data_IF_928848905003
#
_entry.id   IF_928848905003
#
_cell.length_a   1.000
_cell.length_b   1.000
_cell.length_c   1.000
_cell.angle_alpha   90.00
_cell.angle_beta   90.00
_cell.angle_gamma   90.00
#
_symmetry.space_group_name_H-M   'P 1'
#
loop_
_entity.id
_entity.type
_entity.pdbx_description
1 polymer ?
#
# COMPACT_ATOMS: atom_id res chain seq x y z
N UNK A 1 0.25 -14.72 -26.01
CA UNK A 1 1.31 -13.88 -25.61
C UNK A 1 2.25 -14.72 -24.36
N UNK A 2 3.49 -15.55 -24.69
CA UNK A 2 4.03 -16.14 -23.57
C UNK A 2 4.57 -14.97 -22.95
N UNK A 3 4.87 -15.66 -21.14
CA UNK A 3 5.07 -14.64 -20.41
C UNK A 3 6.33 -14.34 -20.62
N UNK A 4 7.29 -12.99 -20.50
CA UNK A 4 8.67 -12.99 -20.13
C UNK A 4 9.38 -14.02 -19.03
N UNK A 5 10.69 -14.73 -19.31
CA UNK A 5 10.83 -15.52 -18.00
C UNK A 5 11.10 -15.29 -16.95
N UNK A 6 10.75 -13.76 -16.43
CA UNK A 6 11.28 -13.07 -15.21
C UNK A 6 9.49 -13.25 -14.49
N UNK A 7 8.74 -13.22 -15.58
CA UNK A 7 6.91 -13.43 -14.90
C UNK A 7 7.34 -14.83 -14.52
N UNK A 8 7.66 -15.91 -15.15
CA UNK A 8 7.69 -17.14 -14.58
C UNK A 8 8.31 -17.31 -12.98
N UNK A 9 9.26 -16.31 -12.39
CA UNK A 9 10.18 -16.65 -11.41
C UNK A 9 9.55 -15.97 -10.37
N UNK A 10 8.55 -14.67 -10.36
CA UNK A 10 7.29 -14.42 -9.77
C UNK A 10 6.09 -14.77 -9.41
N UNK A 11 5.65 -15.22 -10.51
CA UNK A 11 4.81 -16.42 -10.41
C UNK A 11 4.83 -17.48 -9.74
N UNK A 12 5.88 -18.17 -9.72
CA UNK A 12 6.83 -19.56 -8.94
C UNK A 12 6.48 -19.45 -7.58
N UNK A 13 7.32 -17.98 -7.23
CA UNK A 13 7.43 -17.46 -6.13
C UNK A 13 5.72 -17.81 -4.98
N UNK A 14 5.21 -16.81 -6.07
CA UNK A 14 3.78 -16.35 -5.50
C UNK A 14 3.03 -17.92 -5.68
N UNK A 15 3.03 -18.64 -6.46
CA UNK A 15 2.00 -19.80 -6.08
C UNK A 15 2.68 -21.03 -4.95
N UNK A 16 4.29 -20.91 -4.96
CA UNK A 16 4.75 -21.40 -3.43
C UNK A 16 4.19 -20.90 -2.25
N UNK A 17 4.66 -20.12 -1.99
CA UNK A 17 4.80 -18.74 -0.75
C UNK A 17 3.08 -18.32 -0.25
N UNK A 18 2.28 -18.80 -1.44
CA UNK A 18 1.21 -18.25 -1.36
C UNK A 18 0.14 -18.06 -0.11
N UNK A 19 -0.01 -16.90 0.70
CA UNK A 19 -0.92 -16.72 1.91
C UNK A 19 -1.72 -16.27 1.58
N UNK A 20 -2.85 -17.25 1.77
CA UNK A 20 -4.69 -17.10 1.72
C UNK A 20 -5.40 -16.15 3.01
N UNK A 21 -4.93 -16.23 3.98
CA UNK A 21 -5.23 -15.90 5.21
C UNK A 21 -4.85 -14.60 5.19
N UNK A 22 -6.05 -13.58 5.93
CA UNK A 22 -5.33 -12.48 5.97
C UNK A 22 -4.79 -12.42 7.99
N UNK A 23 -4.31 -11.58 8.03
CA UNK A 23 -3.68 -11.29 9.54
C UNK A 23 -5.03 -10.95 10.16
N UNK A 24 -5.60 -11.63 11.27
CA UNK A 24 -6.71 -11.63 12.03
C UNK A 24 -7.26 -10.36 12.55
N UNK A 25 -6.07 -9.05 13.05
CA UNK A 25 -6.67 -7.50 13.19
C UNK A 25 -6.77 -6.87 12.32
N UNK A 26 -6.57 -7.43 10.90
CA UNK A 26 -6.26 -6.76 9.93
C UNK A 26 -7.94 -7.28 9.36
N UNK A 27 -7.96 -8.44 9.01
CA UNK A 27 -9.49 -9.12 8.61
C UNK A 27 -10.66 -8.59 9.36
N UNK A 28 -10.50 -8.31 10.66
CA UNK A 28 -11.68 -7.62 11.75
C UNK A 28 -11.66 -6.29 11.47
N UNK A 29 -10.58 -5.50 10.83
CA UNK A 29 -10.71 -3.85 10.41
C UNK A 29 -11.00 -3.90 8.98
N UNK A 30 -11.13 -4.36 7.89
CA UNK A 30 -11.89 -4.60 6.55
C UNK A 30 -13.14 -4.93 7.06
N UNK A 31 -13.88 -6.08 7.33
CA UNK A 31 -15.16 -6.40 8.02
C UNK A 31 -15.42 -4.98 8.41
N UNK A 32 -15.77 -4.42 9.81
CA UNK A 32 -16.05 -3.27 10.22
C UNK A 32 -16.18 -2.03 9.04
N UNK A 33 -15.16 -1.95 7.86
CA UNK A 33 -15.07 -0.52 6.75
C UNK A 33 -16.09 -1.59 5.82
N UNK A 34 -16.84 -2.67 5.85
CA UNK A 34 -17.30 -3.04 4.50
C UNK A 34 -18.51 -2.41 4.29
N UNK A 35 -19.26 -1.59 5.40
CA UNK A 35 -20.22 -0.60 4.61
C UNK A 35 -19.94 0.82 4.60
N UNK A 36 -18.89 1.01 3.68
CA UNK A 36 -18.38 2.52 3.43
C UNK A 36 -18.91 2.44 1.85
N UNK A 37 -19.00 1.16 1.06
CA UNK A 37 -18.99 1.35 -0.57
C UNK A 37 -21.27 1.88 -0.46
N UNK A 38 -21.75 1.00 0.58
CA UNK A 38 -23.46 0.81 0.32
C UNK A 38 -23.25 2.74 0.60
N UNK A 39 -22.46 2.90 1.80
CA UNK A 39 -23.00 4.36 2.21
C UNK A 39 -22.37 5.67 1.25
N UNK A 40 -21.48 5.14 0.12
CA UNK A 40 -21.04 6.32 -0.44
C UNK A 40 -20.43 7.31 0.24
N UNK A 41 -19.35 6.73 1.46
CA UNK A 41 -18.87 7.50 2.03
C UNK A 41 -17.97 7.06 3.23
N UNK A 42 -16.63 7.17 3.40
CA UNK A 42 -15.95 7.01 4.87
C UNK A 42 -16.17 8.10 6.20
N UNK A 43 -16.65 7.59 7.41
CA UNK A 43 -16.41 9.07 8.54
C UNK A 43 -14.77 9.48 8.86
N UNK A 44 -15.24 9.99 9.16
CA UNK A 44 -13.63 10.81 9.93
C UNK A 44 -12.89 9.77 11.17
N UNK A 45 -14.18 9.06 11.89
CA UNK A 45 -13.42 7.99 12.67
C UNK A 45 -12.62 6.93 11.36
N UNK A 46 -13.71 6.39 10.81
CA UNK A 46 -13.15 5.16 9.91
C UNK A 46 -11.74 5.75 8.83
N UNK A 47 -11.28 7.06 8.70
CA UNK A 47 -10.69 7.66 7.90
C UNK A 47 -9.19 7.38 9.11
N UNK A 48 -9.26 7.86 10.42
CA UNK A 48 -8.60 7.82 11.21
C UNK A 48 -8.18 6.46 11.38
N UNK A 49 -8.90 5.48 11.66
CA UNK A 49 -8.53 3.90 12.04
C UNK A 49 -7.75 3.33 10.58
N UNK A 50 -8.11 3.82 8.82
CA UNK A 50 -7.24 3.47 7.89
C UNK A 50 -5.48 4.25 8.16
N UNK A 51 -5.71 4.82 8.45
CA UNK A 51 -4.69 5.77 8.40
C UNK A 51 -3.57 5.39 9.91
N UNK A 52 -4.34 5.08 10.99
CA UNK A 52 -3.15 4.48 12.03
C UNK A 52 -3.24 3.51 11.64
N UNK A 53 -3.44 2.53 11.02
CA UNK A 53 -3.32 1.38 10.52
C UNK A 53 -2.03 1.41 10.00
N UNK A 54 -1.56 1.97 8.68
CA UNK A 54 -0.76 1.90 8.14
C UNK A 54 0.50 2.91 8.98
N UNK A 55 -0.03 3.97 9.32
CA UNK A 55 1.11 4.64 9.72
C UNK A 55 0.84 5.79 10.48
N UNK A 56 0.76 5.16 11.82
CA UNK A 56 0.75 6.38 13.41
C UNK A 56 1.59 7.64 13.36
N UNK A 57 2.48 7.49 13.22
CA UNK A 57 3.59 7.81 13.22
C UNK A 57 3.21 9.60 12.32
N UNK A 58 2.51 9.18 11.48
CA UNK A 58 1.56 10.25 10.45
C UNK A 58 0.84 11.10 11.42
N UNK A 59 0.43 10.96 12.66
CA UNK A 59 -0.98 11.13 13.20
C UNK A 59 -1.36 12.76 13.43
N UNK A 60 -0.39 13.29 13.55
CA UNK A 60 -0.31 14.90 13.68
C UNK A 60 -0.37 15.61 12.51
N UNK A 61 -0.18 14.79 11.44
CA UNK A 61 -0.50 15.59 9.87
C UNK A 61 -2.11 15.08 9.44
N UNK A 62 -2.46 13.90 9.49
CA UNK A 62 -3.71 13.63 9.00
C UNK A 62 -5.05 13.87 9.83
N UNK A 63 -4.38 13.81 11.20
CA UNK A 63 -5.72 14.56 12.14
C UNK A 63 -6.31 15.99 12.16
N UNK A 64 -5.48 17.16 11.24
CA UNK A 64 -5.96 18.06 10.80
C UNK A 64 -6.95 18.24 10.02
N UNK A 65 -7.20 17.29 9.34
CA UNK A 65 -8.18 17.33 8.02
C UNK A 65 -9.92 17.44 8.85
N UNK A 66 -9.97 18.59 8.56
CA UNK A 66 -11.53 18.59 8.58
C UNK A 66 -12.63 17.52 8.60
N UNK A 67 -14.16 17.12 9.30
CA UNK A 67 -14.97 15.94 8.83
C UNK A 67 -15.33 16.11 7.47
N UNK A 68 -16.04 17.45 6.96
CA UNK A 68 -16.30 17.90 5.75
C UNK A 68 -15.50 17.30 4.62
N UNK A 69 -13.79 18.12 4.35
CA UNK A 69 -13.34 17.90 3.59
C UNK A 69 -13.00 16.32 3.08
N UNK A 70 -12.89 15.35 4.13
CA UNK A 70 -12.67 14.03 4.55
C UNK A 70 -14.32 13.18 3.93
N UNK A 71 -15.02 13.63 4.09
CA UNK A 71 -16.57 13.00 3.57
C UNK A 71 -16.74 13.65 2.02
N UNK A 72 -15.74 14.40 1.87
CA UNK A 72 -15.61 15.44 0.06
C UNK A 72 -15.36 14.44 -0.82
N UNK A 73 -13.43 13.86 0.11
CA UNK A 73 -13.05 13.46 -0.82
C UNK A 73 -13.46 11.96 -0.98
N UNK A 74 -13.88 11.60 0.26
CA UNK A 74 -14.45 10.19 0.46
C UNK A 74 -15.60 9.69 -0.86
N UNK A 75 -16.52 10.67 -1.09
CA UNK A 75 -17.15 10.36 -2.21
C UNK A 75 -17.09 10.75 -3.36
N UNK A 76 -15.95 11.71 -3.67
CA UNK A 76 -14.99 11.67 -4.95
C UNK A 76 -14.31 10.48 -5.18
N UNK A 77 -13.97 10.02 -4.35
CA UNK A 77 -12.96 8.83 -4.56
C UNK A 77 -13.95 7.47 -4.84
N UNK A 78 -14.92 7.08 -4.07
CA UNK A 78 -15.93 6.44 -4.25
C UNK A 78 -16.62 6.19 -5.61
N UNK A 79 -16.97 8.06 -6.32
CA UNK A 79 -17.72 8.23 -7.44
C UNK A 79 -16.79 7.84 -8.58
N UNK A 80 -15.51 7.92 -8.29
CA UNK A 80 -14.50 8.30 -9.61
C UNK A 80 -14.24 6.71 -10.43
N UNK A 81 -14.27 6.41 -11.30
CA UNK A 81 -13.58 5.68 -12.16
C UNK A 81 -12.29 5.24 -12.28
N UNK A 82 -11.99 6.29 -12.49
CA UNK A 82 -10.32 6.69 -12.24
C UNK A 82 -9.09 6.09 -11.69
N UNK A 83 -8.07 5.21 -11.57
CA UNK A 83 -7.49 5.20 -10.56
C UNK A 83 -6.72 5.95 -10.04
N UNK A 84 -6.05 6.70 -11.23
CA UNK A 84 -5.25 8.09 -10.68
C UNK A 84 -5.99 8.78 -9.89
N UNK A 85 -6.95 9.46 -10.09
CA UNK A 85 -7.97 10.10 -9.84
C UNK A 85 -8.36 9.97 -8.10
N UNK A 86 -8.74 8.69 -8.12
CA UNK A 86 -8.82 8.21 -6.59
C UNK A 86 -7.47 8.15 -5.58
N UNK A 87 -6.20 8.23 -6.77
CA UNK A 87 -4.86 8.59 -5.91
C UNK A 87 -4.68 10.15 -5.15
N UNK A 88 -4.85 11.10 -6.65
CA UNK A 88 -4.96 12.38 -6.33
C UNK A 88 -6.01 12.99 -5.05
N UNK A 89 -6.84 12.65 -5.28
CA UNK A 89 -7.98 12.97 -4.05
C UNK A 89 -7.52 12.53 -3.02
N UNK A 90 -6.85 10.75 -2.42
CA UNK A 90 -6.80 10.75 -1.44
C UNK A 90 -5.36 11.26 -1.25
N UNK A 91 -4.24 11.52 -1.71
CA UNK A 91 -3.30 12.46 -1.89
C UNK A 91 -3.48 13.76 -1.78
N UNK A 92 -4.57 14.44 -1.56
CA UNK A 92 -4.72 16.01 -1.49
C UNK A 92 -5.12 15.92 -0.14
N UNK A 93 -5.35 14.96 0.39
CA UNK A 93 -5.63 15.40 2.39
C UNK A 93 -4.17 15.44 3.02
N UNK A 94 -4.20 16.71 3.96
CA UNK A 94 -2.93 16.56 4.70
C UNK A 94 -2.60 15.09 5.57
N UNK A 95 -1.50 14.81 5.51
CA UNK A 95 -0.36 14.14 5.89
C UNK A 95 -0.68 12.31 5.37
N UNK A 96 -1.59 12.14 3.82
CA UNK A 96 -1.60 11.29 3.70
C UNK A 96 -0.79 11.32 1.95
N UNK A 97 0.11 10.42 2.05
CA UNK A 97 1.55 10.32 0.66
C UNK A 97 0.84 8.78 0.13
N UNK A 98 1.44 8.75 -0.80
CA UNK A 98 0.84 7.31 -1.52
C UNK A 98 0.49 5.97 -1.02
N UNK A 99 1.64 5.47 0.20
CA UNK A 99 1.28 4.94 1.29
C UNK A 99 0.32 4.41 1.68
N UNK A 100 0.07 5.33 2.00
CA UNK A 100 -1.39 5.77 3.09
C UNK A 100 -2.58 5.42 2.56
N UNK A 101 -2.73 6.37 1.18
CA UNK A 101 -3.91 6.17 0.22
C UNK A 101 -4.08 4.91 -0.35
N UNK A 102 -2.89 4.34 -0.93
CA UNK A 102 -3.04 2.91 -1.35
C UNK A 102 -3.79 1.81 -0.09
N UNK A 103 -3.07 1.79 1.17
CA UNK A 103 -3.89 0.96 2.53
C UNK A 103 -5.03 1.32 2.60
N UNK A 104 -5.61 2.43 2.52
CA UNK A 104 -7.13 3.77 2.45
C UNK A 104 -7.80 2.88 1.31
N UNK A 105 -7.48 2.64 -0.21
CA UNK A 105 -8.00 1.67 -0.89
C UNK A 105 -8.04 0.24 -0.64
N UNK A 106 -7.37 -0.14 -0.24
CA UNK A 106 -6.74 -1.78 0.08
C UNK A 106 -8.03 -2.05 1.28
N UNK A 107 -8.32 -1.22 2.41
CA UNK A 107 -8.99 -1.33 3.29
C UNK A 107 -10.75 -1.67 3.59
N UNK A 108 -10.87 -0.84 2.07
CA UNK A 108 -12.06 -0.77 1.70
C UNK A 108 -12.51 -1.54 0.50
N UNK A 109 -11.61 -2.05 0.01
CA UNK A 109 -11.81 -3.16 -1.59
C UNK A 109 -10.17 -3.72 -1.61
N UNK A 110 -10.27 -4.80 -0.62
CA UNK A 110 -8.81 -5.78 -0.98
C UNK A 110 -9.29 -6.28 -2.26
N UNK A 111 -10.12 -6.85 -2.86
CA UNK A 111 -10.27 -7.54 -4.19
C UNK A 111 -9.35 -6.94 -5.38
N UNK A 112 -9.39 -5.65 -5.14
CA UNK A 112 -9.07 -4.71 -6.21
C UNK A 112 -8.02 -4.08 -5.80
N UNK A 113 -7.50 -4.16 -4.19
CA UNK A 113 -6.35 -3.30 -4.35
C UNK A 113 -5.78 -3.95 -3.25
N UNK A 114 -4.27 -3.60 -3.33
CA UNK A 114 -3.18 -3.97 -2.42
C UNK A 114 -2.00 -2.66 -1.74
N UNK A 115 -1.47 -2.78 -0.52
CA UNK A 115 -1.16 -1.67 0.04
C UNK A 115 0.50 -1.48 -1.24
N UNK A 116 0.60 -0.49 -1.24
CA UNK A 116 2.23 -0.38 -1.69
C UNK A 116 3.11 -0.28 -0.25
N UNK A 117 3.79 -0.91 -0.30
CA UNK A 117 4.87 -1.06 1.23
C UNK A 117 6.08 -1.14 0.37
N UNK A 118 6.92 -0.18 1.19
CA UNK A 118 8.62 -0.54 0.84
C UNK A 118 8.74 -2.46 0.72
N UNK A 119 8.16 -2.78 1.54
CA UNK A 119 8.73 -4.81 1.11
C UNK A 119 8.15 -5.37 0.01
N UNK A 120 7.08 -4.91 -0.14
CA UNK A 120 6.47 -5.51 -1.37
C UNK A 120 7.23 -4.99 -2.79
N UNK A 121 7.56 -3.78 -2.79
CA UNK A 121 7.84 -2.58 -3.60
C UNK A 121 9.33 -3.99 -4.09
N UNK A 122 10.15 -4.15 -2.92
CA UNK A 122 11.67 -3.98 -2.58
C UNK A 122 11.38 -5.88 -3.72
N UNK A 123 10.93 -6.18 -2.70
CA UNK A 123 10.80 -7.64 -3.42
C UNK A 123 10.48 -7.98 -5.41
N UNK A 124 9.32 -7.03 -5.44
CA UNK A 124 9.34 -7.08 -6.84
C UNK A 124 9.91 -6.56 -7.62
N UNK A 125 11.58 -5.19 -7.10
CA UNK A 125 12.45 -4.79 -7.77
C UNK A 125 13.34 -6.03 -7.88
N UNK A 126 13.65 -6.75 -6.67
CA UNK A 126 14.74 -7.92 -6.96
C UNK A 126 14.25 -8.88 -7.79
N UNK A 127 12.96 -9.00 -8.38
CA UNK A 127 12.88 -9.54 -9.61
C UNK A 127 12.29 -9.40 -10.91
N UNK A 128 12.49 -8.03 -10.73
CA UNK A 128 12.97 -7.20 -11.81
C UNK A 128 11.70 -7.12 -12.31
N UNK A 129 10.30 -7.49 -11.64
CA UNK A 129 8.97 -6.68 -11.99
C UNK A 129 8.70 -5.74 -11.77
N UNK A 130 8.98 -4.78 -10.88
CA UNK A 130 9.29 -3.63 -11.42
C UNK A 130 10.92 -2.71 -11.57
N UNK A 131 11.26 -2.15 -12.35
CA UNK A 131 12.58 -1.35 -12.36
C UNK A 131 13.42 0.06 -12.46
N UNK A 132 12.32 0.60 -11.42
CA UNK A 132 12.40 2.09 -10.92
C UNK A 132 12.27 1.91 -9.02
N UNK A 133 13.01 3.27 -8.56
CA UNK A 133 13.14 2.91 -7.15
C UNK A 133 13.25 2.02 -6.12
N UNK A 134 14.57 1.49 -6.26
CA UNK A 134 14.88 0.45 -5.92
C UNK A 134 14.95 0.56 -4.05
N UNK A 135 15.26 1.26 -3.78
CA UNK A 135 14.78 1.85 -2.38
C UNK A 135 13.78 1.68 -2.07
N UNK A 136 12.41 1.79 -2.54
CA UNK A 136 11.50 1.25 -2.16
C UNK A 136 10.29 2.95 -1.34
N UNK A 137 11.29 3.91 -1.66
CA UNK A 137 10.77 5.10 -0.85
C UNK A 137 10.43 6.23 -1.44
N UNK A 138 9.61 7.37 -1.24
CA UNK A 138 8.83 8.33 -2.03
C UNK A 138 8.08 8.10 -2.84
N UNK A 139 7.23 7.27 -3.40
CA UNK A 139 6.52 6.51 -4.07
C UNK A 139 6.41 7.91 -4.95
N UNK A 140 5.64 7.74 -6.29
CA UNK A 140 5.08 8.34 -7.47
C UNK A 140 3.29 7.43 -7.15
N UNK A 141 2.65 8.83 -8.00
CA UNK A 141 1.24 7.79 -8.29
C UNK A 141 1.31 7.00 -9.62
N UNK A 142 2.30 7.51 -10.20
CA UNK A 142 2.93 6.31 -11.86
C UNK A 142 3.45 5.16 -11.53
N UNK A 143 4.20 4.91 -10.19
CA UNK A 143 4.62 3.63 -9.31
C UNK A 143 3.58 2.85 -8.41
N UNK A 144 2.32 3.58 -8.10
CA UNK A 144 1.22 3.06 -7.72
C UNK A 144 0.79 2.21 -8.64
N UNK A 145 0.38 2.93 -9.70
CA UNK A 145 -0.46 2.56 -11.08
C UNK A 145 0.48 1.51 -11.41
N UNK A 146 1.54 1.17 -11.52
CA UNK A 146 2.72 0.25 -12.04
C UNK A 146 2.70 -0.95 -10.68
N UNK A 147 2.50 -1.02 -9.87
CA UNK A 147 2.09 -1.77 -8.62
C UNK A 147 0.65 -2.44 -8.93
N UNK A 148 -0.23 -1.45 -9.01
CA UNK A 148 -1.31 -1.98 -9.21
C UNK A 148 -1.46 -2.85 -10.10
N UNK A 149 -0.90 -2.58 -11.29
CA UNK A 149 -1.13 -3.72 -12.48
C UNK A 149 -0.44 -4.84 -12.46
N UNK A 150 0.58 -5.34 -11.26
CA UNK A 150 1.05 -6.28 -11.47
C UNK A 150 0.98 -6.87 -10.10
N UNK A 151 -0.02 -6.73 -8.81
CA UNK A 151 -1.12 -6.97 -8.04
C UNK A 151 -2.01 -7.56 -8.95
N UNK A 152 -2.87 -6.82 -10.10
CA UNK A 152 -3.70 -7.62 -10.51
C UNK A 152 -3.70 -8.27 -11.33
N UNK A 153 -2.71 -8.19 -12.66
CA UNK A 153 -1.97 -9.55 -13.13
C UNK A 153 -2.19 -10.68 -12.60
N UNK A 154 -1.34 -10.68 -11.38
CA UNK A 154 -1.73 -11.75 -10.43
C UNK A 154 -2.56 -12.35 -9.58
N UNK A 155 -3.39 -11.62 -9.23
CA UNK A 155 -4.48 -12.11 -9.01
C UNK A 155 -5.39 -12.63 -9.33
N UNK A 156 -5.98 -12.22 -10.87
CA UNK A 156 -6.07 -12.70 -11.82
C UNK A 156 -6.05 -14.10 -11.84
N UNK A 157 -4.47 -14.09 -12.73
CA UNK A 157 -3.88 -15.69 -12.49
C UNK A 157 -4.08 -16.80 -11.55
N UNK A 158 -4.20 -15.97 -10.33
CA UNK A 158 -3.77 -16.85 -9.18
C UNK A 158 -5.12 -17.18 -8.44
N UNK A 159 -6.38 -16.54 -8.97
CA UNK A 159 -8.02 -16.53 -8.73
C UNK A 159 -7.93 -16.06 -7.35
N UNK A 160 -7.24 -15.25 -6.96
CA UNK A 160 -7.19 -14.40 -5.57
C UNK A 160 -7.34 -13.23 -5.84
N UNK A 161 -7.67 -12.39 -4.51
CA UNK A 161 -7.20 -10.79 -4.51
C UNK A 161 -6.20 -10.16 -4.58
N UNK A 162 -5.90 -8.86 -5.13
CA UNK A 162 -4.92 -8.36 -5.19
C UNK A 162 -4.36 -8.21 -3.76
N UNK A 163 -4.65 -7.76 -2.79
CA UNK A 163 -4.75 -7.88 -1.09
C UNK A 163 -4.14 -9.23 -0.66
N UNK A 164 -4.11 -10.27 -1.28
CA UNK A 164 -3.62 -11.63 -1.32
C UNK A 164 -2.21 -11.82 -1.70
N UNK A 165 -1.92 -11.15 -2.60
CA UNK A 165 -1.02 -11.25 -3.76
C UNK A 165 0.38 -10.37 -2.77
N UNK A 166 -0.45 -8.99 -2.83
CA UNK A 166 1.00 -7.63 -2.22
C UNK A 166 0.99 -8.71 -0.38
N UNK A 167 -0.01 -9.43 -0.08
CA UNK A 167 0.48 -9.89 1.36
C UNK A 167 1.27 -10.49 1.62
N UNK A 168 1.44 -11.41 0.57
CA UNK A 168 1.99 -12.96 0.29
C UNK A 168 3.66 -12.07 -0.13
N UNK A 169 3.97 -11.38 -1.01
CA UNK A 169 5.13 -10.53 -1.18
C UNK A 169 5.28 -9.40 0.22
N UNK A 170 4.60 -8.72 1.00
CA UNK A 170 5.36 -8.50 2.13
C UNK A 170 5.89 -9.76 3.20
N UNK A 171 5.56 -10.70 3.16
CA UNK A 171 5.64 -11.84 3.85
C UNK A 171 6.89 -12.49 3.66
N UNK A 172 6.91 -12.59 2.28
CA UNK A 172 7.72 -13.05 1.63
C UNK A 172 9.52 -12.57 1.80
N UNK A 173 9.08 -11.34 1.45
CA UNK A 173 10.32 -10.05 1.97
C UNK A 173 10.69 -10.24 3.21
N UNK A 174 9.49 -10.36 4.32
CA UNK A 174 10.55 -10.39 5.56
C UNK A 174 10.66 -11.40 6.39
N UNK A 175 10.63 -12.36 5.03
CA UNK A 175 11.48 -14.21 5.45
C UNK A 175 12.72 -13.90 5.05
N UNK A 176 12.84 -13.19 4.24
CA UNK A 176 14.54 -13.59 3.68
C UNK A 176 15.24 -12.22 3.41
N UNK A 177 14.31 -11.08 4.18
CA UNK A 177 15.43 -9.51 4.48
C UNK A 177 16.20 -9.93 5.44
N UNK A 178 17.80 -9.00 4.87
CA UNK A 178 18.96 -9.31 5.95
C UNK A 178 19.05 -7.83 5.82
N UNK A 179 19.20 -7.32 6.90
CA UNK A 179 19.64 -5.66 7.27
C UNK A 179 18.33 -4.66 7.81
N UNK A 180 18.50 -3.83 7.73
CA UNK A 180 17.81 -2.82 7.77
C UNK A 180 16.92 -2.04 6.64
N UNK A 181 15.70 -2.03 6.86
CA UNK A 181 14.65 -1.26 5.62
C UNK A 181 15.49 0.30 5.42
N UNK A 182 15.44 0.95 6.18
CA UNK A 182 15.93 2.22 5.92
C UNK A 182 17.63 2.06 6.32
N UNK A 183 18.05 2.98 5.35
CA UNK A 183 19.41 3.77 5.82
C UNK A 183 19.47 4.22 6.61
N UNK A 184 20.02 3.94 7.80
CA UNK A 184 20.17 5.41 8.88
C UNK A 184 20.62 6.62 8.43
N UNK A 185 20.03 7.40 8.51
CA UNK A 185 20.59 9.01 7.53
C UNK A 185 21.93 9.49 8.38
N UNK A 186 23.09 9.12 7.37
CA UNK A 186 24.15 9.36 8.34
C UNK A 186 24.04 10.54 8.92
N UNK A 187 22.79 11.79 9.03
CA UNK A 187 23.28 13.02 9.81
C UNK A 187 22.97 13.11 10.94
N UNK A 188 22.63 12.02 11.88
CA UNK A 188 22.18 12.16 13.35
C UNK A 188 24.47 11.85 13.94
N UNK A 189 25.03 11.24 12.95
CA UNK A 189 26.80 11.10 13.63
C UNK A 189 27.32 12.52 13.30
N UNK A 190 27.04 13.22 12.35
CA UNK A 190 28.12 14.52 12.38
C UNK A 190 27.36 15.40 13.82
N UNK A 191 26.26 15.68 14.20
CA UNK A 191 26.24 16.50 15.30
C UNK A 191 26.40 15.99 16.77
N UNK A 192 26.97 14.47 17.04
CA UNK A 192 27.99 14.64 17.58
C UNK A 192 29.30 14.63 18.13
N UNK A 193 29.84 14.65 17.07
CA UNK A 193 31.12 15.42 17.07
C UNK A 193 32.12 16.58 16.89
N UNK A 194 30.91 17.60 17.23
CA UNK A 194 31.25 19.02 17.10
C UNK A 194 30.64 19.96 18.57
N UNK A 195 30.82 19.33 19.63
CA UNK A 195 31.15 19.87 21.24
C UNK A 195 31.89 18.57 21.83
N UNK A 196 33.45 19.30 21.38
CA UNK A 196 34.56 19.62 22.58
C UNK A 196 35.11 20.15 22.62
#
# INVERSE_FOLDING_TARGET
MPGHPRDATLTALLRRELVREEHPPTAALIRALAGIHARGAFTRAEFKLMCRWKSPRARHLWETNSPARIRAVSRAVLATRSERRRMELLTGLHGVGVPIASAILTLIDPRRYGVLDIRAWQLLFSLRSVTTNARGQGFTIAQWEQFLSELRRHARHLRVSARTIEYTLFLCHRKFQRGLLYARSERRLRRSNTAV
#
